data_IF_761963106510
#
_entry.id   IF_761963106510
#
_cell.length_a   1.000
_cell.length_b   1.000
_cell.length_c   1.000
_cell.angle_alpha   90.00
_cell.angle_beta   90.00
_cell.angle_gamma   90.00
#
_symmetry.space_group_name_H-M   'P 1'
#
loop_
_entity.id
_entity.type
_entity.pdbx_description
1 polymer ?
#
# COMPACT_ATOMS: atom_id res chain seq x y z
N UNK A 1 -84.93 -82.90 -56.53
CA UNK A 1 -85.54 -83.36 -55.76
C UNK A 1 -85.06 -84.17 -54.45
N UNK A 2 -83.61 -84.71 -54.73
CA UNK A 2 -83.29 -85.76 -54.09
C UNK A 2 -82.57 -84.72 -52.31
N UNK A 3 -81.88 -83.74 -53.23
CA UNK A 3 -81.02 -82.89 -52.34
C UNK A 3 -82.11 -82.16 -51.30
N UNK A 4 -83.21 -81.88 -52.12
CA UNK A 4 -84.43 -81.22 -51.12
C UNK A 4 -84.71 -82.04 -49.96
N UNK A 5 -85.30 -82.76 -50.29
CA UNK A 5 -85.99 -84.26 -49.13
C UNK A 5 -84.87 -84.03 -47.94
N UNK A 6 -83.28 -84.56 -48.67
CA UNK A 6 -82.29 -84.67 -47.21
C UNK A 6 -82.39 -83.58 -46.68
N UNK A 7 -82.01 -82.34 -47.07
CA UNK A 7 -82.23 -81.16 -46.47
C UNK A 7 -83.02 -81.16 -45.75
N UNK A 8 -83.94 -81.10 -45.68
CA UNK A 8 -85.65 -80.93 -44.39
C UNK A 8 -85.18 -81.95 -43.57
N UNK A 9 -83.94 -83.44 -43.67
CA UNK A 9 -84.21 -83.84 -42.71
C UNK A 9 -82.41 -83.60 -41.78
N UNK A 10 -81.84 -82.68 -42.17
CA UNK A 10 -80.67 -82.31 -42.06
C UNK A 10 -79.48 -82.60 -42.40
N UNK A 11 -79.23 -83.33 -43.33
CA UNK A 11 -78.80 -84.30 -44.40
C UNK A 11 -77.70 -83.70 -45.57
N UNK A 12 -76.66 -83.39 -45.53
CA UNK A 12 -76.01 -82.60 -47.08
C UNK A 12 -75.23 -83.84 -47.27
N UNK A 13 -75.39 -83.66 -48.72
CA UNK A 13 -74.24 -84.59 -49.58
C UNK A 13 -73.02 -83.53 -50.11
N UNK A 14 -71.77 -84.39 -50.29
CA UNK A 14 -71.02 -84.12 -49.86
C UNK A 14 -70.13 -83.74 -51.54
N UNK A 15 -69.15 -83.75 -51.91
CA UNK A 15 -68.90 -83.77 -53.38
C UNK A 15 -68.63 -85.05 -54.03
N UNK A 16 -68.11 -85.98 -52.77
CA UNK A 16 -67.93 -87.67 -52.92
C UNK A 16 -69.10 -88.21 -53.32
N UNK A 17 -70.17 -87.22 -52.90
CA UNK A 17 -71.33 -88.50 -52.70
C UNK A 17 -71.95 -88.99 -51.45
N UNK A 18 -70.61 -88.63 -50.81
CA UNK A 18 -70.81 -88.85 -48.68
C UNK A 18 -71.86 -88.49 -47.80
N UNK A 19 -73.06 -88.71 -47.44
CA UNK A 19 -74.05 -88.14 -46.61
C UNK A 19 -73.22 -87.41 -45.32
N UNK A 20 -73.20 -86.19 -44.80
CA UNK A 20 -72.89 -85.43 -43.94
C UNK A 20 -74.18 -84.81 -43.02
N UNK A 21 -73.63 -84.56 -41.77
CA UNK A 21 -74.65 -84.06 -40.91
C UNK A 21 -73.95 -82.74 -40.79
N UNK A 22 -73.34 -81.87 -41.50
CA UNK A 22 -73.25 -80.58 -41.42
C UNK A 22 -72.92 -80.27 -42.45
N UNK A 23 -73.09 -79.30 -43.08
CA UNK A 23 -73.01 -78.37 -44.71
C UNK A 23 -71.41 -78.33 -44.45
N UNK A 24 -70.87 -78.80 -45.68
CA UNK A 24 -69.91 -78.78 -46.30
C UNK A 24 -69.10 -77.10 -46.32
N UNK A 25 -69.73 -76.63 -47.04
CA UNK A 25 -69.54 -75.20 -46.94
C UNK A 25 -69.18 -74.55 -45.42
N UNK A 26 -70.48 -74.86 -44.47
CA UNK A 26 -69.88 -74.28 -43.35
C UNK A 26 -69.30 -75.16 -42.08
N UNK A 27 -68.70 -76.50 -42.67
CA UNK A 27 -67.10 -76.49 -42.29
C UNK A 27 -66.07 -75.66 -42.85
N UNK A 28 -66.20 -75.77 -44.35
CA UNK A 28 -64.66 -75.09 -44.53
C UNK A 28 -64.31 -73.75 -44.05
N UNK A 29 -65.77 -72.99 -43.94
CA UNK A 29 -65.85 -71.11 -43.32
C UNK A 29 -65.72 -71.17 -42.30
N UNK A 30 -66.37 -72.32 -40.97
CA UNK A 30 -65.52 -72.26 -39.77
C UNK A 30 -63.99 -72.66 -39.79
N UNK A 31 -63.35 -73.58 -40.43
CA UNK A 31 -62.19 -73.60 -40.45
C UNK A 31 -61.30 -72.39 -40.90
N UNK A 32 -61.59 -71.92 -42.02
CA UNK A 32 -61.16 -70.68 -42.42
C UNK A 32 -61.18 -69.53 -40.93
N UNK A 33 -62.12 -69.63 -40.86
CA UNK A 33 -62.26 -68.28 -39.43
C UNK A 33 -61.30 -68.72 -38.32
N UNK A 34 -61.79 -70.08 -38.24
CA UNK A 34 -60.56 -70.83 -37.05
C UNK A 34 -58.91 -70.20 -37.56
N UNK A 35 -58.89 -70.23 -38.28
CA UNK A 35 -57.25 -70.05 -38.48
C UNK A 35 -56.72 -68.94 -38.86
N UNK A 36 -57.75 -68.08 -39.37
CA UNK A 36 -58.10 -66.14 -39.18
C UNK A 36 -58.12 -65.69 -37.57
N UNK A 37 -58.51 -66.44 -37.00
CA UNK A 37 -58.13 -65.91 -35.37
C UNK A 37 -56.93 -66.66 -34.60
N UNK A 38 -56.80 -67.29 -35.31
CA UNK A 38 -55.19 -67.48 -34.64
C UNK A 38 -54.07 -66.93 -35.32
N UNK A 39 -53.83 -66.63 -36.25
CA UNK A 39 -53.24 -65.05 -36.93
C UNK A 39 -53.51 -63.91 -36.10
N UNK A 40 -54.74 -63.85 -35.78
CA UNK A 40 -55.03 -62.62 -35.06
C UNK A 40 -54.63 -62.52 -33.78
N UNK A 41 -54.71 -63.58 -33.18
CA UNK A 41 -54.37 -64.10 -31.72
C UNK A 41 -52.32 -63.87 -31.59
N UNK A 42 -51.89 -64.16 -32.75
CA UNK A 42 -50.13 -64.28 -32.92
C UNK A 42 -49.84 -62.69 -33.30
N UNK A 43 -50.52 -61.99 -33.74
CA UNK A 43 -50.37 -60.40 -34.28
C UNK A 43 -50.91 -59.58 -32.94
N UNK A 44 -52.06 -60.01 -32.31
CA UNK A 44 -52.02 -59.65 -30.86
C UNK A 44 -50.80 -59.71 -30.17
N UNK A 45 -49.83 -60.75 -29.78
CA UNK A 45 -49.31 -61.23 -29.19
C UNK A 45 -47.91 -60.59 -29.38
N UNK A 46 -47.71 -60.12 -30.78
CA UNK A 46 -46.71 -59.79 -31.62
C UNK A 46 -46.85 -58.09 -31.16
N UNK A 47 -48.19 -57.58 -31.05
CA UNK A 47 -48.16 -56.25 -30.78
C UNK A 47 -47.91 -56.14 -29.24
N UNK A 48 -47.96 -56.99 -28.20
CA UNK A 48 -47.95 -56.81 -27.18
C UNK A 48 -46.68 -57.29 -26.38
N UNK A 49 -45.78 -57.68 -27.07
CA UNK A 49 -44.30 -57.81 -27.11
C UNK A 49 -44.05 -56.05 -27.55
N UNK A 50 -44.04 -56.03 -28.39
CA UNK A 50 -43.51 -54.33 -29.02
C UNK A 50 -44.27 -53.40 -28.03
N UNK A 51 -45.33 -53.38 -27.39
CA UNK A 51 -45.78 -51.99 -26.57
C UNK A 51 -44.87 -53.02 -24.94
N UNK A 52 -44.36 -53.86 -24.84
CA UNK A 52 -44.05 -54.07 -23.53
C UNK A 52 -42.59 -54.00 -23.40
N UNK A 53 -41.74 -53.62 -24.74
CA UNK A 53 -40.60 -53.67 -25.16
C UNK A 53 -40.07 -52.00 -25.23
N UNK A 54 -41.92 -51.09 -25.28
CA UNK A 54 -42.10 -49.18 -25.70
C UNK A 54 -42.06 -49.18 -23.91
N UNK A 55 -42.77 -50.11 -23.36
CA UNK A 55 -42.34 -49.59 -21.76
C UNK A 55 -41.26 -49.73 -21.42
N UNK A 56 -40.34 -50.96 -21.50
CA UNK A 56 -39.13 -50.90 -20.90
C UNK A 56 -38.04 -49.69 -21.48
N UNK A 57 -38.02 -49.04 -22.54
CA UNK A 57 -37.29 -48.22 -23.26
C UNK A 57 -37.71 -46.77 -22.57
N UNK A 58 -39.15 -46.54 -22.86
CA UNK A 58 -39.49 -45.30 -21.61
C UNK A 58 -39.07 -45.15 -20.60
N UNK A 59 -38.98 -46.13 -19.35
CA UNK A 59 -38.94 -46.39 -18.83
C UNK A 59 -37.08 -46.05 -18.48
N UNK A 60 -36.26 -46.52 -19.12
CA UNK A 60 -35.09 -46.39 -19.43
C UNK A 60 -34.84 -45.00 -19.91
N UNK A 61 -35.39 -44.20 -20.71
CA UNK A 61 -35.08 -43.11 -21.02
C UNK A 61 -35.60 -41.96 -20.11
N UNK A 62 -36.58 -42.28 -19.12
CA UNK A 62 -37.32 -41.15 -18.24
C UNK A 62 -35.98 -41.15 -17.11
N UNK A 63 -35.46 -42.46 -16.74
CA UNK A 63 -34.30 -42.69 -15.97
C UNK A 63 -32.86 -41.69 -16.71
N UNK A 64 -32.69 -41.72 -17.68
CA UNK A 64 -31.47 -41.20 -18.18
C UNK A 64 -31.85 -40.01 -18.36
N UNK A 65 -33.11 -39.48 -18.46
CA UNK A 65 -33.42 -37.77 -18.41
C UNK A 65 -33.34 -36.91 -17.46
N UNK A 66 -33.82 -37.75 -16.14
CA UNK A 66 -34.01 -37.69 -14.48
C UNK A 66 -31.98 -37.42 -14.16
N UNK A 67 -31.84 -38.53 -14.19
CA UNK A 67 -30.05 -38.22 -14.19
C UNK A 67 -29.24 -37.06 -14.93
N UNK A 68 -30.05 -36.88 -15.98
CA UNK A 68 -29.37 -35.46 -16.90
C UNK A 68 -29.68 -34.08 -16.35
N UNK A 69 -31.07 -34.40 -15.86
CA UNK A 69 -31.88 -33.13 -15.11
C UNK A 69 -30.92 -32.83 -14.17
N UNK A 70 -30.53 -33.81 -12.89
CA UNK A 70 -30.12 -33.42 -11.85
C UNK A 70 -28.54 -32.90 -12.06
N UNK A 71 -27.46 -33.53 -12.38
CA UNK A 71 -26.74 -33.08 -13.26
C UNK A 71 -26.43 -31.30 -13.47
N UNK A 72 -27.71 -30.96 -14.57
CA UNK A 72 -27.89 -30.15 -15.56
C UNK A 72 -27.80 -28.78 -14.28
N UNK A 73 -28.90 -29.23 -12.99
CA UNK A 73 -29.07 -28.55 -11.92
C UNK A 73 -28.37 -28.19 -11.04
N UNK A 74 -26.96 -29.16 -11.11
CA UNK A 74 -26.08 -29.25 -9.84
C UNK A 74 -24.63 -28.24 -10.35
N UNK A 75 -25.13 -28.43 -11.88
CA UNK A 75 -23.92 -27.38 -12.40
C UNK A 75 -24.15 -25.85 -12.62
N UNK A 76 -25.70 -25.66 -13.00
CA UNK A 76 -26.57 -24.45 -12.67
C UNK A 76 -26.11 -23.90 -11.33
N UNK A 77 -26.00 -24.30 -10.16
CA UNK A 77 -26.41 -24.63 -8.94
C UNK A 77 -24.54 -24.06 -8.64
N UNK A 78 -23.80 -24.93 -8.67
CA UNK A 78 -22.04 -24.59 -8.96
C UNK A 78 -21.63 -23.42 -9.60
N UNK A 79 -22.33 -22.91 -10.51
CA UNK A 79 -22.18 -21.37 -11.32
C UNK A 79 -22.78 -20.81 -10.63
N UNK A 80 -24.04 -20.53 -10.32
CA UNK A 80 -24.28 -19.71 -9.51
C UNK A 80 -24.33 -19.27 -8.28
N UNK A 81 -23.30 -19.86 -7.51
CA UNK A 81 -22.80 -20.09 -6.01
C UNK A 81 -20.90 -19.24 -6.32
N UNK A 82 -20.55 -19.93 -7.37
CA UNK A 82 -19.16 -19.45 -8.11
C UNK A 82 -19.31 -18.10 -8.69
N UNK A 83 -20.32 -17.70 -9.41
CA UNK A 83 -20.62 -16.25 -9.70
C UNK A 83 -20.54 -14.88 -8.00
N UNK A 84 -21.77 -15.93 -7.19
CA UNK A 84 -22.10 -15.25 -6.35
C UNK A 84 -20.83 -15.16 -5.34
N UNK A 85 -20.02 -15.46 -5.06
CA UNK A 85 -18.36 -16.26 -4.76
C UNK A 85 -17.52 -15.00 -4.79
N UNK A 86 -17.19 -14.57 -6.24
CA UNK A 86 -16.88 -13.71 -7.56
C UNK A 86 -17.07 -12.47 -7.18
N UNK A 87 -18.54 -12.00 -7.17
CA UNK A 87 -19.34 -10.87 -6.58
C UNK A 87 -18.69 -10.44 -5.33
N UNK A 88 -18.99 -11.24 -4.31
CA UNK A 88 -18.79 -11.36 -2.86
C UNK A 88 -16.98 -10.55 -2.29
N UNK A 89 -16.17 -11.45 -3.44
CA UNK A 89 -14.78 -11.18 -3.63
C UNK A 89 -14.49 -9.55 -3.86
N UNK A 90 -15.34 -9.22 -5.02
CA UNK A 90 -14.73 -7.87 -5.50
C UNK A 90 -15.16 -7.26 -4.65
N UNK A 91 -16.97 -7.00 -4.14
CA UNK A 91 -17.53 -5.65 -3.39
C UNK A 91 -16.07 -6.20 -2.22
N UNK A 92 -15.88 -7.14 -1.50
CA UNK A 92 -14.53 -6.86 -0.49
C UNK A 92 -13.39 -6.63 -0.54
N UNK A 93 -12.84 -6.42 -2.01
CA UNK A 93 -11.63 -5.82 -2.49
C UNK A 93 -11.74 -4.47 -2.74
N UNK A 94 -13.21 -4.01 -3.15
CA UNK A 94 -13.58 -2.52 -3.38
C UNK A 94 -13.79 -1.97 -1.94
N UNK A 95 -14.11 -2.56 -1.32
CA UNK A 95 -14.15 -1.93 0.40
C UNK A 95 -12.73 -1.83 0.71
N UNK A 96 -11.93 -3.06 0.87
CA UNK A 96 -10.40 -2.73 1.43
C UNK A 96 -9.91 -1.41 0.38
N UNK A 97 -9.79 -1.61 -0.98
CA UNK A 97 -9.29 -0.75 -1.65
C UNK A 97 -9.43 0.57 -1.25
N UNK A 98 -10.93 0.90 -1.10
CA UNK A 98 -11.43 1.81 -0.37
C UNK A 98 -10.81 2.47 1.16
N UNK A 99 -10.60 1.66 1.62
CA UNK A 99 -9.67 1.87 3.19
C UNK A 99 -8.62 2.23 3.12
N UNK A 100 -7.83 1.19 1.86
CA UNK A 100 -6.47 2.00 1.43
C UNK A 100 -6.29 3.78 0.93
N UNK A 101 -7.22 3.38 0.41
CA UNK A 101 -7.35 5.19 -0.46
C UNK A 101 -7.13 6.25 0.65
N UNK A 102 -8.33 5.84 1.64
CA UNK A 102 -8.28 7.15 2.80
C UNK A 102 -7.06 6.65 3.64
N UNK A 103 -6.65 5.70 4.01
CA UNK A 103 -5.43 5.70 4.43
C UNK A 103 -4.38 6.49 3.76
N UNK A 104 -4.31 6.68 2.96
CA UNK A 104 -3.23 7.32 1.89
C UNK A 104 -3.30 8.92 1.80
N UNK A 105 -4.54 8.93 2.06
CA UNK A 105 -5.33 10.21 1.74
C UNK A 105 -4.80 11.27 3.07
N UNK A 106 -5.24 10.54 3.79
CA UNK A 106 -4.55 11.16 5.60
C UNK A 106 -3.03 11.14 5.53
N UNK A 107 -2.35 10.43 5.09
CA UNK A 107 -1.04 9.96 5.56
C UNK A 107 -0.41 11.09 4.24
N UNK A 108 -0.84 11.59 3.22
CA UNK A 108 -0.67 12.44 2.54
C UNK A 108 -0.89 13.91 2.94
N UNK A 109 -1.86 14.22 3.50
CA UNK A 109 -2.01 15.21 4.11
C UNK A 109 -1.52 15.61 5.31
N UNK A 110 -0.75 14.76 6.00
CA UNK A 110 -0.45 14.81 7.37
C UNK A 110 1.08 15.31 6.92
N UNK A 111 1.55 14.18 5.74
CA UNK A 111 3.50 14.87 5.14
C UNK A 111 3.01 16.17 4.79
N UNK A 112 1.86 16.49 4.28
CA UNK A 112 2.25 18.46 3.65
C UNK A 112 2.21 18.98 4.74
N UNK A 113 1.46 18.64 5.69
CA UNK A 113 1.09 19.21 7.42
C UNK A 113 2.64 19.51 7.78
N UNK A 114 3.45 18.43 7.80
CA UNK A 114 4.61 18.40 8.03
C UNK A 114 6.05 18.93 7.09
N UNK A 115 5.61 18.54 6.34
CA UNK A 115 6.54 19.50 5.15
C UNK A 115 6.82 20.99 4.82
N UNK A 116 5.75 21.18 5.36
CA UNK A 116 5.31 22.95 5.85
C UNK A 116 5.87 23.59 7.06
N UNK A 117 5.73 22.70 8.31
CA UNK A 117 6.36 23.01 9.74
C UNK A 117 7.97 22.69 9.89
N UNK A 118 8.48 22.04 8.93
CA UNK A 118 9.79 22.09 8.29
C UNK A 118 10.66 23.18 7.94
N UNK A 119 9.81 23.60 6.60
CA UNK A 119 10.13 24.79 5.85
C UNK A 119 10.17 26.02 6.90
N UNK A 120 8.70 26.33 7.83
CA UNK A 120 9.00 27.17 8.77
C UNK A 120 9.80 27.64 9.67
N UNK A 121 10.49 25.97 9.86
CA UNK A 121 11.33 26.02 11.33
C UNK A 121 12.49 26.33 10.56
N UNK A 122 13.26 25.70 9.33
CA UNK A 122 14.49 26.01 8.52
C UNK A 122 14.41 27.81 8.59
N UNK A 123 13.12 28.05 7.94
CA UNK A 123 13.20 29.73 7.91
C UNK A 123 13.76 30.62 9.48
N UNK A 124 13.02 29.95 10.06
CA UNK A 124 13.23 30.69 11.62
C UNK A 124 14.89 30.18 11.87
N UNK A 125 15.24 29.08 11.73
CA UNK A 125 16.73 28.92 11.96
C UNK A 125 17.37 29.68 11.31
N UNK A 126 17.34 29.97 10.04
CA UNK A 126 17.75 30.91 9.27
C UNK A 126 18.06 32.32 9.69
N UNK A 127 17.26 32.94 9.95
CA UNK A 127 17.17 33.94 10.73
C UNK A 127 17.33 34.39 12.52
N UNK A 128 17.32 33.26 13.11
CA UNK A 128 18.25 33.21 14.06
C UNK A 128 19.51 32.82 13.93
N UNK A 129 20.26 32.38 12.81
CA UNK A 129 21.34 32.15 12.69
C UNK A 129 22.03 34.18 12.28
N UNK A 130 21.14 34.46 11.70
CA UNK A 130 22.05 35.80 10.97
C UNK A 130 21.22 36.72 12.27
N UNK A 131 20.96 36.29 12.84
CA UNK A 131 20.58 37.38 14.27
C UNK A 131 21.60 37.37 15.08
N UNK A 132 22.27 35.59 15.25
CA UNK A 132 23.08 35.56 16.13
C UNK A 132 24.71 36.10 15.59
N UNK A 133 24.92 35.82 14.30
CA UNK A 133 26.16 36.69 13.82
C UNK A 133 25.98 38.16 13.82
N UNK A 134 24.92 38.68 13.94
CA UNK A 134 24.72 40.12 13.94
C UNK A 134 25.67 40.74 15.31
N UNK A 135 24.00 39.85 15.98
CA UNK A 135 25.30 39.81 17.69
C UNK A 135 26.60 39.76 17.88
N UNK A 136 26.89 38.69 17.49
CA UNK A 136 28.50 38.68 17.44
C UNK A 136 29.49 39.71 17.30
N UNK A 137 29.29 39.90 15.76
CA UNK A 137 29.81 41.01 15.19
C UNK A 137 29.72 42.56 16.02
N UNK A 138 28.79 42.75 16.75
CA UNK A 138 28.00 44.15 17.82
C UNK A 138 29.05 43.66 18.88
N UNK A 139 29.23 42.86 19.67
CA UNK A 139 30.19 42.42 20.56
C UNK A 139 31.54 42.48 19.77
N UNK A 140 32.29 41.63 19.36
CA UNK A 140 33.37 41.95 18.81
C UNK A 140 33.62 43.53 18.46
N UNK A 141 33.07 43.85 17.82
CA UNK A 141 33.25 45.75 17.38
C UNK A 141 33.39 46.11 18.95
N UNK A 142 32.29 46.31 19.75
CA UNK A 142 32.58 46.72 21.02
C UNK A 142 33.65 46.72 21.91
N UNK A 143 34.08 45.44 21.72
CA UNK A 143 35.04 44.95 22.20
C UNK A 143 36.22 45.58 22.04
N UNK A 144 36.58 45.72 20.69
CA UNK A 144 38.00 46.16 19.74
C UNK A 144 37.64 48.09 20.15
N UNK A 145 36.69 48.69 20.11
CA UNK A 145 36.35 50.07 20.61
C UNK A 145 36.88 50.18 22.03
N UNK A 146 36.87 49.40 22.96
CA UNK A 146 37.18 48.98 24.53
C UNK A 146 38.55 49.16 24.58
N UNK A 147 39.11 48.17 24.06
CA UNK A 147 40.68 48.00 23.71
C UNK A 147 40.85 49.42 23.39
N UNK A 148 40.52 50.06 22.40
CA UNK A 148 41.50 50.93 21.49
C UNK A 148 41.10 51.92 22.74
N UNK A 149 40.05 52.44 23.43
CA UNK A 149 39.75 53.47 24.17
C UNK A 149 40.45 52.99 25.72
N UNK A 150 41.11 52.15 25.97
CA UNK A 150 42.08 51.76 27.64
C UNK A 150 43.13 51.65 26.75
N UNK A 151 43.54 51.78 25.48
CA UNK A 151 45.11 51.66 25.07
C UNK A 151 45.17 53.79 25.11
N UNK A 152 43.99 54.45 24.51
CA UNK A 152 44.19 55.75 24.78
C UNK A 152 44.20 56.17 25.78
N UNK A 153 43.66 55.53 27.07
CA UNK A 153 43.81 56.25 28.61
C UNK A 153 44.95 56.14 28.86
N UNK A 154 45.58 54.57 28.73
CA UNK A 154 46.81 54.80 29.59
C UNK A 154 47.92 55.59 28.41
N UNK A 155 47.61 55.88 26.82
CA UNK A 155 48.75 56.58 27.02
C UNK A 155 48.74 58.36 27.42
N UNK A 156 47.67 58.53 27.77
CA UNK A 156 46.98 59.91 28.22
C UNK A 156 47.65 60.25 29.95
N UNK A 157 47.89 58.57 30.44
CA UNK A 157 48.15 58.54 31.91
C UNK A 157 49.72 58.63 32.23
N UNK A 158 50.23 58.53 30.91
CA UNK A 158 51.83 58.28 30.41
C UNK A 158 52.66 59.86 30.15
N UNK A 159 51.30 61.02 30.29
CA UNK A 159 51.77 62.23 29.82
C UNK A 159 51.48 63.23 30.82
N UNK A 160 50.64 62.91 31.88
CA UNK A 160 50.38 63.95 33.48
C UNK A 160 51.10 63.17 34.22
N UNK A 161 52.34 62.97 34.09
CA UNK A 161 53.32 63.10 35.52
C UNK A 161 54.56 63.93 35.13
N UNK A 162 54.47 64.91 34.43
CA UNK A 162 55.12 65.87 33.96
C UNK A 162 54.73 67.71 34.37
N UNK A 163 54.47 67.85 35.48
CA UNK A 163 54.72 68.85 36.30
C UNK A 163 55.44 68.80 37.21
N UNK A 164 56.61 68.18 37.37
CA UNK A 164 57.68 68.51 38.52
C UNK A 164 57.80 69.92 38.79
N UNK A 165 57.38 70.26 39.58
CA UNK A 165 57.83 71.56 40.49
C UNK A 165 59.20 70.54 41.24
N UNK A 166 60.34 70.44 40.12
CA UNK A 166 62.03 70.74 41.05
C UNK A 166 61.78 71.77 42.17
N UNK A 167 61.97 71.31 43.44
CA UNK A 167 62.16 71.86 44.73
C UNK A 167 63.53 72.01 44.20
N UNK A 168 64.19 72.97 43.65
CA UNK A 168 66.15 73.48 43.96
C UNK A 168 65.85 73.62 45.40
N UNK A 169 66.36 72.86 45.88
CA UNK A 169 66.50 73.21 47.44
C UNK A 169 68.23 73.91 47.49
N UNK A 170 68.80 75.43 47.72
CA UNK A 170 69.96 76.07 47.55
C UNK A 170 70.89 76.19 48.97
N UNK A 171 70.36 75.49 50.08
CA UNK A 171 70.98 75.88 51.55
C UNK A 171 72.20 74.66 51.63
N UNK A 172 72.44 73.48 50.84
CA UNK A 172 73.63 73.20 50.88
C UNK A 172 74.67 72.74 49.17
N UNK A 173 76.03 73.21 49.49
CA UNK A 173 76.62 73.91 48.43
C UNK A 173 76.42 72.32 47.23
N UNK A 174 76.12 72.39 45.81
CA UNK A 174 75.83 71.54 45.07
C UNK A 174 77.08 70.88 44.62
N UNK A 175 76.99 69.87 43.01
CA UNK A 175 75.93 70.19 42.43
C UNK A 175 75.72 68.00 41.72
N UNK A 176 74.42 67.78 42.15
CA UNK A 176 74.32 66.46 41.35
C UNK A 176 74.13 66.82 39.74
N UNK A 177 74.26 65.32 38.82
CA UNK A 177 74.38 65.57 37.42
C UNK A 177 72.91 65.55 36.61
N UNK A 178 72.00 65.17 37.21
CA UNK A 178 70.45 65.44 36.73
C UNK A 178 69.60 66.46 36.20
N UNK A 179 70.47 67.39 36.45
CA UNK A 179 69.45 68.78 36.21
C UNK A 179 69.81 69.44 35.23
N UNK A 180 69.98 68.67 34.09
CA UNK A 180 69.97 69.30 32.59
C UNK A 180 68.53 69.34 31.78
N UNK A 181 67.68 70.36 31.93
CA UNK A 181 66.66 70.25 31.25
C UNK A 181 66.72 71.61 29.86
N UNK A 182 67.55 71.14 29.24
CA UNK A 182 67.75 71.47 28.01
C UNK A 182 68.63 71.60 27.07
N UNK A 183 68.04 71.42 26.10
CA UNK A 183 68.42 70.67 24.86
C UNK A 183 69.66 70.81 23.63
N UNK A 184 70.66 71.49 24.30
CA UNK A 184 72.11 71.99 24.03
C UNK A 184 72.89 71.88 25.24
N UNK A 185 73.38 71.18 26.19
CA UNK A 185 74.30 71.10 26.85
C UNK A 185 75.72 70.79 26.65
N UNK A 186 76.33 71.78 26.10
CA UNK A 186 77.71 70.96 25.64
C UNK A 186 78.68 70.59 26.47
N UNK A 187 79.69 69.59 25.74
CA UNK A 187 80.43 68.56 26.69
C UNK A 187 81.67 69.48 27.35
N UNK A 188 81.45 70.52 27.25
CA UNK A 188 82.90 71.72 27.99
C UNK A 188 82.50 72.56 29.44
N UNK A 189 81.27 72.18 29.67
CA UNK A 189 80.87 73.20 30.84
C UNK A 189 80.96 71.66 32.25
N UNK A 190 80.98 70.60 31.85
CA UNK A 190 80.81 69.21 32.75
C UNK A 190 82.15 68.82 33.23
N UNK A 191 82.98 69.65 32.65
CA UNK A 191 84.46 69.26 33.48
C UNK A 191 85.28 70.58 34.34
N UNK A 192 84.49 71.45 34.84
CA UNK A 192 84.44 71.89 35.83
C UNK A 192 84.38 72.22 37.63
N UNK A 193 83.05 70.69 37.46
CA UNK A 193 83.19 70.50 38.67
C UNK A 193 83.84 69.42 38.89
N UNK A 194 85.06 69.61 39.60
CA UNK A 194 85.71 68.18 40.04
C UNK A 194 84.78 67.96 41.49
N UNK A 195 84.00 66.71 41.58
CA UNK A 195 83.34 66.07 43.30
C UNK A 195 83.79 64.40 42.99
N UNK A 196 85.11 64.38 44.04
CA UNK A 196 85.79 62.78 44.29
C UNK A 196 84.55 61.77 44.51
N UNK A 197 84.61 60.65 44.60
CA UNK A 197 84.10 59.39 44.41
C UNK A 197 83.94 59.43 46.13
N UNK A 198 82.89 58.82 46.68
CA UNK A 198 82.82 57.62 48.13
C UNK A 198 82.09 56.43 47.21
N UNK A 199 83.03 55.20 47.23
CA UNK A 199 82.55 53.83 47.42
C UNK A 199 81.58 53.39 48.35
N UNK A 200 80.81 52.71 47.72
CA UNK A 200 79.96 51.28 49.33
C UNK A 200 79.48 50.22 48.21
N UNK A 201 79.70 49.56 47.33
CA UNK A 201 79.48 48.27 47.72
C UNK A 201 78.12 47.14 47.68
N UNK A 202 77.28 47.26 47.09
CA UNK A 202 76.84 45.82 47.03
C UNK A 202 77.30 44.12 46.56
N UNK A 203 76.96 43.45 47.62
CA UNK A 203 77.36 41.92 48.01
C UNK A 203 76.11 41.46 48.66
N UNK A 204 75.80 40.49 47.95
CA UNK A 204 74.95 39.15 48.75
C UNK A 204 73.95 39.22 47.83
N UNK A 205 73.13 38.19 46.87
CA UNK A 205 73.49 36.98 46.61
C UNK A 205 73.92 36.73 44.98
#
# INVERSE_FOLDING_TARGET
MVEEALSNFGLFIDDENKIRLIDPERVTDSAELRDECKDFIDNVLEFKKIVDTLIEKTEEYSKQVEVARLKSIGAKNMLKSAAKYREFEKQQLQSLIKEKMIELDRLRVEYESLQKTEREQSEKMEQLSLKAYMFILINLLFLLFTQLVQCQNLAVNSIDTNNGTCSCNLNNGSCDVSCCCDTDCSTEDIKAFNCNQVTTNEVTM
#
